data_IF_910824068938
#
_entry.id   IF_910824068938
#
_cell.length_a   1.000
_cell.length_b   1.000
_cell.length_c   1.000
_cell.angle_alpha   90.00
_cell.angle_beta   90.00
_cell.angle_gamma   90.00
#
_symmetry.space_group_name_H-M   'P 1'
#
loop_
_entity.id
_entity.type
_entity.pdbx_description
1 polymer ?
#
# COMPACT_ATOMS: atom_id res chain seq x y z
N UNK A 1 54.34 12.30 -27.44
CA UNK A 1 53.28 13.47 -27.25
C UNK A 1 52.22 12.93 -27.38
N UNK A 2 51.68 11.29 -27.76
CA UNK A 2 50.34 10.80 -28.12
C UNK A 2 49.68 10.40 -26.98
N UNK A 3 50.88 10.02 -25.57
CA UNK A 3 49.55 9.20 -24.16
C UNK A 3 48.75 10.50 -23.42
N UNK A 4 49.16 11.44 -23.61
CA UNK A 4 48.33 12.47 -23.15
C UNK A 4 46.98 12.79 -23.88
N UNK A 5 47.08 12.91 -24.80
CA UNK A 5 46.09 12.86 -25.87
C UNK A 5 45.02 11.59 -25.96
N UNK A 6 45.64 10.29 -25.67
CA UNK A 6 44.59 9.10 -25.43
C UNK A 6 44.18 9.10 -23.84
N UNK A 7 45.25 9.64 -23.08
CA UNK A 7 44.23 9.86 -22.12
C UNK A 7 43.20 10.30 -21.53
N UNK A 8 43.36 11.89 -22.21
CA UNK A 8 42.22 13.09 -22.21
C UNK A 8 40.84 12.12 -22.95
N UNK A 9 41.32 11.53 -23.86
CA UNK A 9 39.69 10.85 -24.51
C UNK A 9 39.38 9.81 -23.69
N UNK A 10 40.00 8.79 -23.17
CA UNK A 10 39.32 7.98 -22.09
C UNK A 10 39.02 8.55 -21.55
N UNK A 11 38.59 9.71 -20.94
CA UNK A 11 38.43 10.47 -19.58
C UNK A 11 36.94 10.88 -20.39
N UNK A 12 37.27 11.53 -21.48
CA UNK A 12 36.03 12.26 -21.85
C UNK A 12 35.06 11.15 -22.61
N UNK A 13 35.15 10.23 -22.41
CA UNK A 13 34.58 8.70 -23.26
C UNK A 13 33.56 8.72 -21.61
N UNK A 14 34.73 8.27 -21.05
CA UNK A 14 33.75 7.87 -19.39
C UNK A 14 32.30 8.53 -18.90
N UNK A 15 32.89 10.43 -19.05
CA UNK A 15 32.28 11.28 -18.91
C UNK A 15 31.00 11.16 -19.46
N UNK A 16 31.25 10.76 -20.72
CA UNK A 16 29.91 11.05 -22.30
C UNK A 16 29.02 9.50 -21.03
N UNK A 17 29.66 8.69 -20.50
CA UNK A 17 28.75 7.71 -20.60
C UNK A 17 28.10 7.65 -19.11
N UNK A 18 28.69 8.16 -18.51
CA UNK A 18 28.36 8.48 -17.04
C UNK A 18 27.14 9.70 -17.61
N UNK A 19 27.00 10.49 -17.71
CA UNK A 19 26.29 11.67 -18.33
C UNK A 19 24.47 11.14 -19.12
N UNK A 20 24.90 10.22 -19.83
CA UNK A 20 24.05 9.38 -20.28
C UNK A 20 23.59 8.43 -19.70
N UNK A 21 24.23 7.48 -19.05
CA UNK A 21 23.40 6.97 -17.42
C UNK A 21 22.83 7.75 -16.75
N UNK A 22 22.98 9.20 -15.57
CA UNK A 22 22.67 9.79 -15.07
C UNK A 22 21.38 10.34 -16.10
N UNK A 23 21.24 10.80 -17.13
CA UNK A 23 20.42 11.51 -17.68
C UNK A 23 18.60 10.49 -18.18
N UNK A 24 19.34 9.25 -17.66
CA UNK A 24 18.78 7.73 -18.24
C UNK A 24 17.98 7.37 -17.26
N UNK A 25 18.03 7.21 -15.87
CA UNK A 25 17.98 6.64 -14.62
C UNK A 25 17.50 7.70 -13.98
N UNK A 26 17.89 9.10 -14.25
CA UNK A 26 16.74 10.00 -13.79
C UNK A 26 14.95 10.11 -14.30
N UNK A 27 15.37 10.02 -15.55
CA UNK A 27 14.25 9.90 -16.06
C UNK A 27 13.15 8.93 -15.74
N UNK A 28 14.00 7.57 -15.38
CA UNK A 28 13.47 6.38 -15.13
C UNK A 28 13.17 6.92 -14.18
N UNK A 29 13.49 7.17 -13.09
CA UNK A 29 13.09 7.65 -11.72
C UNK A 29 11.86 8.19 -11.56
N UNK A 30 11.67 9.82 -12.41
CA UNK A 30 10.80 10.60 -12.57
C UNK A 30 9.60 9.84 -13.02
N UNK A 31 9.59 8.65 -13.79
CA UNK A 31 8.18 7.76 -14.16
C UNK A 31 7.83 6.77 -13.29
N UNK A 32 9.09 6.05 -12.09
CA UNK A 32 8.59 5.61 -11.19
C UNK A 32 7.58 6.50 -10.40
N UNK A 33 8.37 7.30 -9.85
CA UNK A 33 7.77 8.52 -8.76
C UNK A 33 6.34 9.14 -9.20
N UNK A 34 5.99 8.87 -9.87
CA UNK A 34 4.67 9.53 -10.72
C UNK A 34 3.88 8.48 -10.74
N UNK A 35 3.88 6.98 -10.89
CA UNK A 35 3.20 5.88 -10.47
C UNK A 35 3.25 5.36 -9.34
N UNK A 36 4.44 5.44 -8.47
CA UNK A 36 4.28 5.53 -6.44
C UNK A 36 3.13 6.23 -5.83
N UNK A 37 3.85 7.83 -6.33
CA UNK A 37 2.50 8.93 -5.90
C UNK A 37 1.24 8.27 -6.05
N UNK A 38 0.72 7.97 -7.36
CA UNK A 38 -0.60 6.98 -7.19
C UNK A 38 -0.94 6.06 -6.73
N UNK A 39 0.34 5.08 -5.99
CA UNK A 39 -0.13 4.10 -5.46
C UNK A 39 -0.56 4.72 -3.96
N UNK A 40 0.61 5.65 -3.52
CA UNK A 40 0.55 6.20 -2.31
C UNK A 40 -0.55 6.72 -1.94
N UNK A 41 -1.43 7.78 -2.90
CA UNK A 41 -2.69 8.01 -2.87
C UNK A 41 -3.75 7.10 -2.52
N UNK A 42 -3.65 5.50 -3.69
CA UNK A 42 -4.77 4.53 -3.59
C UNK A 42 -4.76 3.73 -2.32
N UNK A 43 -3.87 3.91 -1.39
CA UNK A 43 -2.92 3.51 -0.01
C UNK A 43 -3.79 3.97 0.77
N UNK A 44 -3.92 5.75 0.52
CA UNK A 44 -4.41 5.93 1.70
C UNK A 44 -6.00 5.89 1.25
N UNK A 45 -6.57 6.09 0.47
CA UNK A 45 -7.95 5.82 0.09
C UNK A 45 -8.49 4.49 0.88
N UNK A 46 -7.85 3.25 0.29
CA UNK A 46 -8.20 2.13 0.85
C UNK A 46 -8.12 2.03 2.59
N UNK A 47 -7.01 2.90 3.29
CA UNK A 47 -6.85 2.83 4.49
C UNK A 47 -8.29 3.72 5.06
N UNK A 48 -8.96 4.66 4.46
CA UNK A 48 -9.77 5.33 5.08
C UNK A 48 -11.25 4.82 4.70
N UNK A 49 -11.60 4.30 3.75
CA UNK A 49 -12.66 3.56 3.30
C UNK A 49 -12.71 2.24 4.38
N UNK A 50 -11.16 1.20 4.90
CA UNK A 50 -11.16 0.64 5.96
C UNK A 50 -11.82 0.93 6.90
N UNK A 51 -11.66 2.36 7.52
CA UNK A 51 -11.41 2.66 8.73
C UNK A 51 -13.36 3.66 8.75
N UNK A 52 -13.59 3.95 7.59
CA UNK A 52 -14.88 3.90 7.62
C UNK A 52 -15.79 2.79 7.57
N UNK A 53 -15.75 1.67 6.64
CA UNK A 53 -16.05 0.63 7.30
C UNK A 53 -16.43 -0.43 8.56
N UNK A 54 -14.87 -0.42 9.61
CA UNK A 54 -14.88 -0.30 11.02
C UNK A 54 -16.33 0.51 11.31
N UNK A 55 -16.19 1.49 11.40
CA UNK A 55 -17.06 2.55 11.59
C UNK A 55 -17.81 2.25 12.03
N UNK A 56 -18.46 1.69 10.53
CA UNK A 56 -20.14 1.55 10.32
C UNK A 56 -20.43 -0.04 11.02
N UNK A 57 -19.59 -0.81 10.92
CA UNK A 57 -19.55 -2.23 11.84
C UNK A 57 -19.76 -2.21 13.39
N UNK A 58 -19.21 -0.98 13.90
CA UNK A 58 -19.69 -0.70 15.14
C UNK A 58 -20.62 -0.14 15.39
N UNK A 59 -21.29 0.78 14.72
CA UNK A 59 -22.33 1.40 14.79
C UNK A 59 -23.64 -0.02 14.37
N UNK A 60 -23.19 -0.49 13.39
CA UNK A 60 -24.28 -1.89 13.08
C UNK A 60 -24.52 -2.69 14.26
N UNK A 61 -23.08 -3.08 15.00
CA UNK A 61 -22.86 -3.68 15.88
C UNK A 61 -23.61 -3.47 17.51
N UNK A 62 -23.83 -2.03 17.64
CA UNK A 62 -24.64 -1.42 18.77
C UNK A 62 -26.25 -1.36 18.33
N UNK A 63 -26.77 -1.27 17.11
CA UNK A 63 -28.14 -1.72 17.18
C UNK A 63 -28.22 -2.60 16.96
N UNK A 64 -27.45 -3.77 16.90
CA UNK A 64 -27.86 -5.28 16.74
C UNK A 64 -28.34 -5.25 18.03
N UNK A 65 -26.81 -4.88 18.87
CA UNK A 65 -27.02 -5.33 20.62
C UNK A 65 -27.90 -4.67 21.54
N UNK A 66 -28.57 -3.43 20.99
CA UNK A 66 -29.77 -2.33 21.33
C UNK A 66 -31.25 -3.38 20.52
N UNK A 67 -31.40 -3.88 20.03
CA UNK A 67 -32.50 -4.84 19.22
C UNK A 67 -32.72 -5.58 20.21
N UNK A 68 -31.63 -6.48 19.94
CA UNK A 68 -31.46 -7.84 20.99
C UNK A 68 -31.84 -7.62 22.92
N UNK A 69 -31.54 -6.66 23.33
CA UNK A 69 -31.73 -6.42 24.52
C UNK A 69 -33.02 -5.79 24.44
N UNK A 70 -34.04 -5.17 23.76
CA UNK A 70 -35.15 -4.77 23.79
C UNK A 70 -35.39 -5.93 23.69
N UNK A 71 -35.64 -6.98 22.46
CA UNK A 71 -36.33 -8.17 22.48
C UNK A 71 -36.42 -8.78 23.97
N UNK A 72 -35.33 -9.03 24.73
CA UNK A 72 -35.14 -10.08 25.72
C UNK A 72 -36.45 -8.87 27.36
N UNK A 73 -36.20 -7.73 26.83
CA UNK A 73 -36.76 -6.67 28.07
C UNK A 73 -38.50 -7.10 27.26
N UNK A 74 -38.69 -6.83 26.53
CA UNK A 74 -40.23 -6.96 25.91
C UNK A 74 -40.71 -8.34 26.56
N UNK A 75 -40.24 -9.57 26.17
CA UNK A 75 -40.70 -10.78 26.19
C UNK A 75 -40.37 -10.71 28.16
N UNK A 76 -39.13 -10.30 28.70
CA UNK A 76 -39.86 -10.33 30.54
C UNK A 76 -41.19 -9.79 30.64
N UNK A 77 -41.42 -8.10 29.93
CA UNK A 77 -42.44 -7.56 30.26
C UNK A 77 -43.87 -8.36 29.67
N UNK A 78 -43.84 -9.39 28.75
CA UNK A 78 -45.07 -9.96 28.00
C UNK A 78 -45.49 -10.74 29.53
N UNK A 79 -44.25 -11.44 30.15
CA UNK A 79 -44.38 -12.12 31.24
C UNK A 79 -45.75 -12.06 32.60
N UNK A 80 -45.33 -10.63 32.41
CA UNK A 80 -46.52 -9.80 33.50
C UNK A 80 -47.70 -9.14 32.85
N UNK A 81 -47.90 -9.60 31.45
CA UNK A 81 -48.66 -8.53 30.64
C UNK A 81 -50.39 -9.24 30.74
N UNK A 82 -51.16 -8.31 30.78
CA UNK A 82 -52.91 -8.83 31.06
C UNK A 82 -53.15 -9.53 29.15
N UNK A 83 -53.52 -10.93 28.97
CA UNK A 83 -54.02 -11.47 28.18
C UNK A 83 -54.51 -10.23 26.98
N UNK A 84 -54.95 -9.60 27.03
CA UNK A 84 -55.06 -8.47 26.01
C UNK A 84 -54.31 -7.40 25.29
N UNK A 85 -52.88 -7.67 25.90
CA UNK A 85 -51.86 -6.93 25.98
C UNK A 85 -51.00 -7.92 24.88
N UNK A 86 -50.92 -9.36 25.41
CA UNK A 86 -49.89 -10.17 24.27
C UNK A 86 -49.84 -10.16 23.18
N UNK A 87 -50.99 -9.78 22.49
CA UNK A 87 -50.36 -9.71 20.89
C UNK A 87 -50.01 -8.39 20.02
N UNK A 88 -50.10 -7.36 21.35
CA UNK A 88 -49.08 -6.02 20.91
C UNK A 88 -47.76 -6.68 21.58
N UNK A 89 -46.61 -6.82 22.59
CA UNK A 89 -45.94 -7.58 22.71
C UNK A 89 -45.31 -8.79 21.68
N UNK A 90 -46.21 -9.71 20.96
CA UNK A 90 -45.72 -10.78 19.80
C UNK A 90 -45.19 -9.98 18.80
N UNK A 91 -46.22 -8.61 18.64
CA UNK A 91 -45.39 -7.87 16.87
C UNK A 91 -44.57 -7.12 17.53
N UNK A 92 -44.09 -6.69 18.62
CA UNK A 92 -43.67 -5.57 18.52
C UNK A 92 -41.57 -6.41 18.89
N UNK A 93 -42.15 -7.74 19.85
CA UNK A 93 -40.53 -8.90 19.86
C UNK A 93 -40.56 -9.04 18.56
N UNK A 94 -41.41 -9.52 17.09
CA UNK A 94 -40.77 -9.64 15.73
C UNK A 94 -40.72 -8.86 15.44
N UNK A 95 -40.84 -7.62 15.55
CA UNK A 95 -40.13 -6.21 14.53
C UNK A 95 -38.71 -6.65 14.85
N UNK A 96 -38.55 -6.58 16.61
CA UNK A 96 -37.18 -6.03 17.40
C UNK A 96 -36.26 -7.25 16.84
N UNK A 97 -36.86 -8.44 16.58
CA UNK A 97 -35.82 -9.59 16.12
C UNK A 97 -35.61 -9.77 14.66
N UNK A 98 -36.50 -9.36 13.73
CA UNK A 98 -36.06 -8.71 12.20
C UNK A 98 -35.33 -7.65 12.11
N UNK A 99 -35.17 -6.68 12.83
CA UNK A 99 -34.06 -5.51 13.07
C UNK A 99 -33.02 -5.95 13.36
N UNK A 100 -32.75 -7.09 14.62
CA UNK A 100 -31.51 -7.52 15.12
C UNK A 100 -30.82 -8.42 13.88
N UNK A 101 -31.71 -9.14 13.27
CA UNK A 101 -31.30 -9.87 12.28
C UNK A 101 -30.89 -9.10 11.16
N UNK A 102 -31.04 -8.22 10.71
CA UNK A 102 -31.07 -7.10 9.25
C UNK A 102 -29.39 -6.33 9.56
N UNK A 103 -29.68 -6.01 11.25
CA UNK A 103 -28.32 -5.49 11.52
C UNK A 103 -26.95 -6.26 11.54
N UNK A 104 -27.21 -7.52 11.59
CA UNK A 104 -26.66 -8.18 12.05
C UNK A 104 -25.85 -8.55 10.56
N UNK A 105 -26.22 -8.86 9.27
CA UNK A 105 -26.19 -9.41 8.09
C UNK A 105 -25.62 -8.05 7.74
N UNK A 106 -26.23 -6.47 7.74
CA UNK A 106 -24.98 -5.61 7.42
C UNK A 106 -23.55 -5.13 7.77
N UNK A 107 -24.07 -6.00 9.30
CA UNK A 107 -22.51 -5.74 10.00
C UNK A 107 -21.74 -6.95 9.40
N UNK A 108 -21.90 -7.77 8.94
CA UNK A 108 -21.21 -8.79 8.46
C UNK A 108 -20.79 -8.60 6.90
N UNK A 109 -21.44 -8.09 6.24
CA UNK A 109 -21.22 -7.25 5.10
C UNK A 109 -19.99 -6.26 5.04
N UNK A 110 -20.28 -5.23 6.20
CA UNK A 110 -19.11 -4.09 6.02
C UNK A 110 -18.16 -4.42 6.75
N UNK A 111 -17.74 -5.87 7.94
CA UNK A 111 -16.57 -6.99 7.85
C UNK A 111 -15.80 -7.29 6.78
N UNK A 112 -16.96 -6.99 6.01
CA UNK A 112 -16.22 -8.22 4.69
C UNK A 112 -15.49 -6.94 3.85
N UNK A 113 -16.25 -6.14 3.61
CA UNK A 113 -15.23 -4.19 3.12
C UNK A 113 -14.07 -4.36 3.66
N UNK A 114 -14.24 -3.97 4.59
CA UNK A 114 -13.31 -3.76 5.35
C UNK A 114 -12.23 -4.49 5.52
N UNK A 115 -12.11 -6.00 5.33
CA UNK A 115 -11.35 -7.29 5.34
C UNK A 115 -10.53 -6.93 4.02
N UNK A 116 -11.41 -6.40 2.73
CA UNK A 116 -11.21 -6.60 1.59
C UNK A 116 -10.44 -5.41 1.06
N UNK A 117 -10.46 -4.13 1.61
CA UNK A 117 -9.77 -2.68 1.84
C UNK A 117 -8.28 -2.80 2.49
N UNK A 118 -8.64 -3.85 3.56
CA UNK A 118 -6.52 -4.30 3.68
C UNK A 118 -6.10 -4.85 2.94
N UNK A 119 -6.94 -5.95 2.32
CA UNK A 119 -6.11 -6.92 1.40
C UNK A 119 -6.03 -5.80 0.40
N UNK A 120 -6.27 -4.80 -0.24
CA UNK A 120 -5.96 -3.64 -1.26
C UNK A 120 -4.65 -2.64 -1.01
N UNK A 121 -5.05 -2.30 0.31
CA UNK A 121 -3.84 -1.88 0.69
C UNK A 121 -2.87 -2.49 0.84
N UNK A 122 -2.34 -3.78 1.44
CA UNK A 122 -1.49 -4.56 1.71
C UNK A 122 -0.53 -5.25 0.00
N UNK A 123 -1.57 -5.59 -0.94
CA UNK A 123 -0.96 -5.57 -2.28
C UNK A 123 -0.58 -3.83 -2.91
N UNK A 124 -0.93 -2.71 -2.50
CA UNK A 124 -0.47 -1.78 -2.78
C UNK A 124 0.74 -1.24 -2.29
N UNK A 125 1.07 -1.60 -0.82
CA UNK A 125 2.12 -1.46 0.02
C UNK A 125 3.28 -2.51 -0.74
N UNK A 126 2.62 -3.51 -1.03
CA UNK A 126 3.54 -4.56 -1.63
C UNK A 126 4.91 -3.83 -2.96
N UNK A 127 3.88 -2.79 -4.08
CA UNK A 127 4.31 -2.30 -4.88
C UNK A 127 4.89 -1.35 -4.19
N UNK A 128 4.76 -0.39 -3.56
CA UNK A 128 5.29 0.76 -2.96
C UNK A 128 6.47 0.46 -2.35
N UNK A 129 6.98 -0.60 -1.89
CA UNK A 129 8.26 -1.35 -1.35
C UNK A 129 9.18 -1.42 -2.62
N UNK A 130 8.81 -1.73 -3.63
CA UNK A 130 9.31 -2.10 -4.89
C UNK A 130 9.91 -0.63 -5.28
N UNK A 131 9.04 0.26 -5.24
CA UNK A 131 9.89 1.78 -5.42
C UNK A 131 10.46 2.32 -4.73
N UNK A 132 9.86 2.13 -3.72
CA UNK A 132 11.16 2.63 -2.37
C UNK A 132 12.48 1.88 -2.28
N UNK A 133 12.45 0.66 -2.95
CA UNK A 133 14.07 0.06 -2.87
C UNK A 133 14.49 0.51 -4.58
N UNK A 134 13.83 1.06 -5.19
CA UNK A 134 14.20 0.97 -6.58
C UNK A 134 14.87 2.78 -6.50
N UNK A 135 13.81 3.23 -6.08
CA UNK A 135 14.61 5.50 -5.26
C UNK A 135 16.01 4.80 -4.62
N UNK A 136 15.90 3.86 -3.81
CA UNK A 136 17.21 4.26 -2.98
C UNK A 136 18.36 3.51 -3.54
N UNK A 137 18.17 2.70 -4.60
CA UNK A 137 19.40 1.39 -5.21
C UNK A 137 20.14 2.89 -6.52
N UNK A 138 18.99 3.09 -7.30
CA UNK A 138 19.17 3.94 -8.35
C UNK A 138 20.23 5.54 -7.57
N UNK A 139 19.25 6.10 -6.30
CA UNK A 139 20.04 7.25 -5.75
C UNK A 139 21.52 6.99 -5.37
N UNK A 140 21.81 5.63 -5.14
CA UNK A 140 23.11 5.33 -4.89
C UNK A 140 24.05 5.35 -6.43
N UNK A 141 23.74 4.81 -6.90
CA UNK A 141 24.15 4.55 -8.58
C UNK A 141 24.60 5.71 -9.02
N UNK A 142 23.69 6.68 -8.84
CA UNK A 142 23.96 8.42 -9.64
C UNK A 142 24.65 8.60 -8.11
N UNK A 143 24.85 8.81 -7.17
CA UNK A 143 25.96 9.51 -6.20
C UNK A 143 27.65 8.56 -6.48
N UNK A 144 27.35 6.86 -6.77
CA UNK A 144 28.92 6.26 -7.19
C UNK A 144 29.02 7.41 -8.89
N UNK A 145 28.32 7.18 -9.86
CA UNK A 145 28.35 7.72 -10.82
C UNK A 145 29.21 9.63 -10.93
N UNK A 146 28.24 10.36 -10.03
CA UNK A 146 29.18 11.35 -9.55
C UNK A 146 30.67 11.70 -9.11
N UNK A 147 30.64 10.69 -8.34
CA UNK A 147 32.31 9.98 -7.95
C UNK A 147 33.12 9.48 -9.18
N UNK A 148 32.32 9.08 -9.87
CA UNK A 148 33.13 8.63 -11.24
C UNK A 148 33.67 9.76 -12.12
N UNK A 149 32.70 10.26 -12.44
CA UNK A 149 32.43 11.45 -12.90
C UNK A 149 33.85 12.81 -12.24
N UNK A 150 33.73 12.59 -11.37
CA UNK A 150 35.02 13.67 -10.49
C UNK A 150 36.33 12.64 -10.11
N UNK A 151 36.58 11.35 -10.31
CA UNK A 151 37.82 10.58 -10.59
C UNK A 151 38.27 10.10 -11.82
N UNK A 152 37.30 10.07 -12.66
CA UNK A 152 37.86 9.40 -13.90
C UNK A 152 38.12 8.05 -13.74
N UNK A 153 37.51 7.45 -12.42
CA UNK A 153 38.19 6.03 -12.54
C UNK A 153 37.15 4.57 -13.12
N UNK A 154 37.49 4.00 -14.59
CA UNK A 154 36.65 3.08 -14.92
C UNK A 154 35.83 2.22 -14.15
N UNK A 155 36.90 1.58 -13.23
CA UNK A 155 36.48 0.47 -12.48
C UNK A 155 35.30 0.86 -11.41
N UNK A 156 34.98 2.31 -10.84
CA UNK A 156 33.67 2.79 -9.92
C UNK A 156 32.53 2.65 -10.92
N UNK A 157 32.64 2.98 -12.21
CA UNK A 157 31.63 3.10 -13.89
C UNK A 157 31.08 2.18 -13.66
N UNK A 158 31.44 0.47 -13.46
CA UNK A 158 31.29 -0.73 -13.32
C UNK A 158 30.17 -1.25 -11.98
N UNK A 159 31.36 -0.83 -11.20
CA UNK A 159 30.58 -0.92 -9.70
C UNK A 159 29.26 -0.30 -9.43
N UNK A 160 29.42 1.08 -10.43
CA UNK A 160 27.44 1.70 -9.69
C UNK A 160 26.50 1.11 -10.59
N UNK A 161 26.92 0.17 -12.29
CA UNK A 161 26.18 -0.31 -12.87
C UNK A 161 25.22 -1.82 -11.63
N UNK A 162 25.80 -1.86 -10.96
CA UNK A 162 25.06 -3.02 -9.91
C UNK A 162 23.65 -2.39 -9.46
N UNK A 163 24.14 -1.94 -8.41
CA UNK A 163 23.05 -0.79 -7.85
C UNK A 163 21.33 0.11 -9.10
N UNK A 164 22.61 0.64 -10.23
CA UNK A 164 21.94 0.00 -11.15
C UNK A 164 20.83 -0.66 -12.00
N UNK A 165 20.97 -1.58 -11.79
CA UNK A 165 20.46 -2.84 -12.54
C UNK A 165 19.49 -3.37 -11.46
N UNK A 166 19.74 -3.42 -10.53
CA UNK A 166 19.41 -3.45 -9.03
C UNK A 166 18.09 -2.56 -9.07
N UNK A 167 18.19 -1.22 -9.29
CA UNK A 167 17.11 -0.01 -8.99
C UNK A 167 16.44 -0.73 -10.29
N UNK A 168 16.82 -0.76 -11.43
CA UNK A 168 15.71 -0.31 -12.64
C UNK A 168 14.72 -1.76 -12.57
N UNK A 169 15.45 -2.94 -11.89
CA UNK A 169 14.79 -4.29 -12.28
C UNK A 169 13.40 -3.95 -10.77
N UNK A 170 13.72 -3.56 -9.88
CA UNK A 170 12.85 -3.12 -8.77
C UNK A 170 11.58 -1.92 -9.07
N UNK A 171 12.18 -1.27 -9.78
CA UNK A 171 11.24 -0.12 -10.96
C UNK A 171 10.28 -1.03 -11.57
N UNK A 172 10.89 -1.46 -12.46
CA UNK A 172 10.29 -2.52 -13.39
C UNK A 172 9.06 -3.32 -12.89
N UNK A 173 9.69 -3.97 -11.94
CA UNK A 173 8.66 -4.71 -10.90
C UNK A 173 7.42 -4.05 -9.94
N UNK A 174 7.73 -2.74 -9.66
CA UNK A 174 6.98 -2.08 -9.35
C UNK A 174 5.56 -1.58 -10.18
N UNK A 175 6.16 -0.98 -11.49
CA UNK A 175 5.31 -0.97 -12.96
C UNK A 175 4.59 -1.68 -13.28
N UNK A 176 5.21 -3.03 -13.35
CA UNK A 176 4.04 -4.16 -14.02
C UNK A 176 3.93 -5.21 -12.66
N UNK A 177 3.98 -5.33 -11.62
CA UNK A 177 3.39 -5.74 -10.60
C UNK A 177 4.17 -6.93 -11.02
N UNK A 178 5.37 -7.36 -10.82
CA UNK A 178 5.61 -8.67 -10.73
C UNK A 178 6.12 -8.47 -9.33
N UNK A 179 6.11 -9.93 -8.87
CA UNK A 179 6.12 -10.47 -7.17
C UNK A 179 7.14 -10.75 -7.07
N UNK A 180 8.26 -9.83 -7.26
CA UNK A 180 9.58 -9.58 -6.78
C UNK A 180 9.68 -8.32 -5.19
N UNK A 181 10.03 -9.52 -4.27
CA UNK A 181 10.04 -8.90 -3.26
C UNK A 181 11.11 -9.02 -2.06
N UNK A 182 12.43 -8.79 -1.87
CA UNK A 182 13.66 -8.68 -1.17
C UNK A 182 13.22 -8.62 0.05
N UNK A 183 12.22 -9.41 0.91
CA UNK A 183 12.00 -9.09 2.18
C UNK A 183 13.10 -8.91 2.85
N UNK A 184 14.28 -9.56 2.98
CA UNK A 184 15.38 -9.41 3.96
C UNK A 184 15.87 -8.18 3.71
N UNK A 185 15.78 -7.24 2.80
CA UNK A 185 16.48 -5.92 2.42
C UNK A 185 15.34 -4.73 3.21
N UNK A 186 14.07 -5.14 2.87
CA UNK A 186 12.95 -4.31 3.12
C UNK A 186 12.62 -4.48 4.72
N UNK A 187 12.91 -5.36 5.54
CA UNK A 187 13.21 -5.37 6.71
C UNK A 187 14.56 -4.57 7.45
N UNK A 188 15.37 -4.65 6.35
CA UNK A 188 16.74 -3.43 6.94
C UNK A 188 16.66 -2.11 6.62
N UNK A 189 15.40 -1.71 6.18
CA UNK A 189 15.15 -0.45 5.65
C UNK A 189 13.78 0.18 6.71
N UNK A 190 12.97 -0.71 6.57
CA UNK A 190 11.84 -0.63 7.75
C UNK A 190 12.02 -0.36 9.21
#
# INVERSE_FOLDING_TARGET
PDDGAAGNRKVALLNTCVAITVALLATFMGVCKVKDDNIVQAMQQAQADKLDHWAFYQARNLRQEIAQATVTQLELARLGAPAAAAQAYDVAIARYRTLAEEQAMKKDDLKGQAEQDQQTYDNLNYRDDQFDLSDALVAIAIAMLAVTALTGLWPLFWASLVPTGLGVLMGIAGLTGLPIHPDALMKLLS
#
